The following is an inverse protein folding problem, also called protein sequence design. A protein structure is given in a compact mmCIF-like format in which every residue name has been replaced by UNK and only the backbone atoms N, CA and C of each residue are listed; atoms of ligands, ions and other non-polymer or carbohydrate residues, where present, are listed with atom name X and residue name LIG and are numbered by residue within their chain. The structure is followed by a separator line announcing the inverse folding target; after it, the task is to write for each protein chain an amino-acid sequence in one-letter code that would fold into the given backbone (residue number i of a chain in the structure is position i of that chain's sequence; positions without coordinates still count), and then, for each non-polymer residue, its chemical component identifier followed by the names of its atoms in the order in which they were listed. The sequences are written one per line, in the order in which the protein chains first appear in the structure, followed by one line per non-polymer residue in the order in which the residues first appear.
data_IF_903967395039
#
_entry.id   IF_903967395039
#
_cell.length_a   1.000
_cell.length_b   1.000
_cell.length_c   1.000
_cell.angle_alpha   90.00
_cell.angle_beta   90.00
_cell.angle_gamma   90.00
#
_symmetry.space_group_name_H-M   'P 1'
#
loop_
_entity.id
_entity.type
_entity.pdbx_description
1 polymer ?
#
# COMPACT_ATOMS: atom_id res chain seq x y z
N UNK A 1 -22.23 0.86 -17.72
CA UNK A 1 -20.98 -0.36 -18.27
C UNK A 1 -20.61 -0.28 -16.43
N UNK A 2 -19.09 -1.54 -16.82
CA UNK A 2 -19.04 -1.79 -15.97
C UNK A 2 -17.99 -0.69 -15.27
N UNK A 3 -17.11 -0.22 -16.25
CA UNK A 3 -16.02 0.97 -15.96
C UNK A 3 -16.81 2.31 -15.54
N UNK A 4 -18.64 2.42 -15.56
CA UNK A 4 -19.27 3.64 -15.27
C UNK A 4 -19.56 3.32 -13.65
N UNK A 5 -19.71 1.93 -13.85
CA UNK A 5 -20.35 1.61 -11.94
C UNK A 5 -19.28 1.55 -11.36
N UNK A 6 -18.09 0.99 -11.73
CA UNK A 6 -16.84 1.52 -10.62
C UNK A 6 -16.26 2.78 -10.60
N UNK A 7 -16.16 3.75 -11.68
CA UNK A 7 -16.66 4.86 -11.05
C UNK A 7 -17.18 5.77 -10.48
N UNK A 8 -18.75 5.53 -11.01
CA UNK A 8 -19.26 6.52 -9.80
C UNK A 8 -19.22 5.32 -7.62
N UNK A 9 -18.67 4.56 -7.85
CA UNK A 9 -18.55 3.75 -6.79
C UNK A 9 -17.46 4.71 -5.82
N UNK A 10 -16.04 4.74 -6.77
CA UNK A 10 -15.04 5.88 -6.33
C UNK A 10 -15.02 6.87 -6.00
N UNK A 11 -15.67 7.37 -6.89
CA UNK A 11 -16.50 8.94 -6.65
C UNK A 11 -17.07 8.86 -5.35
N UNK A 12 -17.75 7.54 -5.24
CA UNK A 12 -18.75 7.88 -3.42
C UNK A 12 -17.86 7.26 -2.45
N UNK A 13 -16.53 7.31 -2.79
CA UNK A 13 -15.51 6.72 -1.84
C UNK A 13 -15.96 4.93 -1.31
N UNK A 14 -16.38 4.33 -2.25
CA UNK A 14 -17.06 2.86 -2.27
C UNK A 14 -15.83 2.01 -2.95
N UNK A 15 -14.91 2.33 -2.35
CA UNK A 15 -14.12 1.28 -3.07
C UNK A 15 -13.81 0.31 -2.63
N UNK A 16 -14.30 -0.30 -1.52
CA UNK A 16 -14.19 -2.26 -1.42
C UNK A 16 -15.54 -2.98 -2.83
N UNK A 17 -16.13 -2.00 -2.27
CA UNK A 17 -17.51 -2.21 -3.65
C UNK A 17 -16.75 -2.13 -4.96
N UNK A 18 -16.41 -1.48 -5.02
CA UNK A 18 -15.74 -0.64 -6.57
C UNK A 18 -14.31 -2.15 -6.82
N UNK A 19 -13.87 -2.62 -5.93
CA UNK A 19 -12.87 -3.77 -5.68
C UNK A 19 -13.75 -5.08 -6.59
N UNK A 20 -14.67 -5.20 -5.19
CA UNK A 20 -15.77 -6.25 -5.88
C UNK A 20 -16.26 -6.51 -6.86
N UNK A 21 -16.75 -5.55 -7.22
CA UNK A 21 -17.41 -5.20 -8.73
C UNK A 21 -16.17 -6.44 -10.03
N UNK A 22 -15.55 -5.51 -9.58
CA UNK A 22 -14.07 -5.96 -10.80
C UNK A 22 -13.34 -7.19 -10.52
N UNK A 23 -13.18 -7.93 -9.20
CA UNK A 23 -12.95 -9.38 -9.15
C UNK A 23 -13.99 -10.16 -9.71
N UNK A 24 -15.37 -9.67 -9.29
CA UNK A 24 -16.81 -10.48 -10.12
C UNK A 24 -16.09 -10.58 -11.61
N UNK A 25 -15.88 -9.63 -12.58
CA UNK A 25 -15.50 -9.80 -13.63
C UNK A 25 -13.95 -10.06 -14.38
N UNK A 26 -13.26 -10.83 -12.91
CA UNK A 26 -12.04 -11.42 -13.72
C UNK A 26 -10.94 -10.40 -13.24
N UNK A 27 -11.09 -8.97 -12.38
CA UNK A 27 -9.96 -8.25 -11.79
C UNK A 27 -9.68 -7.06 -12.60
N UNK A 28 -10.30 -6.78 -13.69
CA UNK A 28 -9.88 -5.63 -14.50
C UNK A 28 -11.00 -5.90 -15.45
N UNK A 29 -11.26 -4.52 -15.88
CA UNK A 29 -12.37 -3.95 -17.28
C UNK A 29 -11.28 -3.17 -18.08
N UNK A 30 -12.06 -2.86 -18.98
CA UNK A 30 -11.43 -1.74 -20.11
C UNK A 30 -10.43 -0.89 -19.44
N UNK A 31 -10.97 0.16 -18.39
CA UNK A 31 -9.81 1.53 -18.19
C UNK A 31 -9.99 1.22 -16.16
N UNK A 32 -10.04 0.20 -15.70
CA UNK A 32 -9.90 -0.07 -14.28
C UNK A 32 -9.20 -1.31 -14.09
N UNK A 33 -8.71 -1.46 -12.86
CA UNK A 33 -8.09 -2.85 -12.87
C UNK A 33 -8.09 -2.98 -11.09
N UNK A 34 -8.20 -4.15 -10.16
CA UNK A 34 -8.82 -4.13 -8.75
C UNK A 34 -6.91 -3.21 -8.33
N UNK A 35 -6.03 -3.60 -9.07
CA UNK A 35 -4.58 -2.78 -8.33
C UNK A 35 -5.49 -0.96 -8.73
N UNK A 36 -5.66 -0.52 -9.94
CA UNK A 36 -5.45 0.91 -10.46
C UNK A 36 -6.70 1.40 -8.86
N UNK A 37 -7.57 0.47 -8.59
CA UNK A 37 -8.82 1.13 -7.72
C UNK A 37 -8.34 0.96 -6.13
N UNK A 38 -7.20 -0.34 -6.18
CA UNK A 38 -6.52 -0.13 -4.85
C UNK A 38 -5.51 0.77 -4.28
N UNK A 39 -5.04 1.14 -5.13
CA UNK A 39 -3.58 2.48 -5.08
C UNK A 39 -4.58 3.73 -4.76
N UNK A 40 -5.99 3.95 -5.81
CA UNK A 40 -6.98 4.97 -5.44
C UNK A 40 -7.85 5.16 -4.17
N UNK A 41 -7.59 3.55 -3.57
CA UNK A 41 -8.09 3.29 -1.92
C UNK A 41 -7.25 3.45 -1.09
N UNK A 42 -6.18 3.19 -1.33
CA UNK A 42 -4.63 3.52 -0.47
C UNK A 42 -4.93 5.29 -0.59
N UNK A 43 -4.12 5.86 -1.52
CA UNK A 43 -4.39 7.41 -1.19
C UNK A 43 -5.47 8.28 -0.60
N UNK A 44 -6.66 8.00 -0.60
CA UNK A 44 -7.57 7.68 -0.12
C UNK A 44 -7.25 7.75 1.14
N UNK A 45 -7.01 6.76 1.88
CA UNK A 45 -6.83 6.31 3.48
C UNK A 45 -5.60 7.29 3.91
N UNK A 46 -4.47 7.16 3.21
CA UNK A 46 -3.67 8.60 3.14
C UNK A 46 -3.88 9.58 3.65
N UNK A 47 -5.00 9.95 2.55
CA UNK A 47 -5.37 11.44 2.78
C UNK A 47 -6.81 11.51 4.48
N UNK A 48 -6.98 10.52 4.56
CA UNK A 48 -7.80 10.53 5.70
C UNK A 48 -6.84 10.43 7.16
N UNK A 49 -5.24 10.13 6.91
CA UNK A 49 -4.60 9.79 8.33
C UNK A 49 -4.92 8.24 8.80
N UNK A 50 -5.56 7.49 7.86
CA UNK A 50 -6.08 6.27 8.11
C UNK A 50 -4.55 5.27 7.78
N UNK A 51 -3.53 5.21 8.38
CA UNK A 51 -2.14 4.69 7.99
C UNK A 51 -2.19 3.32 8.25
N UNK A 52 -2.76 2.27 9.06
CA UNK A 52 -2.66 1.17 9.76
C UNK A 52 -3.59 0.30 8.49
N UNK A 53 -4.52 1.28 8.11
CA UNK A 53 -5.63 0.74 7.24
C UNK A 53 -4.99 0.76 5.96
N UNK A 54 -4.54 1.56 5.42
CA UNK A 54 -3.94 1.70 3.93
C UNK A 54 -2.60 0.78 3.71
N UNK A 55 -1.62 0.46 5.21
CA UNK A 55 -0.84 -0.42 4.90
C UNK A 55 -1.22 -2.00 4.98
N UNK A 56 -2.36 -1.84 5.35
CA UNK A 56 -3.23 -3.61 5.53
C UNK A 56 -3.44 -3.64 3.60
N UNK A 57 -3.82 -2.56 3.45
CA UNK A 57 -4.29 -2.03 1.97
C UNK A 57 -3.76 -2.63 0.82
N UNK A 58 -2.37 -1.88 0.89
CA UNK A 58 -1.38 -1.99 0.49
C UNK A 58 -0.58 -3.65 0.25
N UNK A 59 -0.38 -3.93 1.34
CA UNK A 59 0.10 -5.57 1.15
C UNK A 59 -0.73 -6.57 0.22
N UNK A 60 -2.09 -6.16 0.50
CA UNK A 60 -3.07 -6.66 -0.13
C UNK A 60 -3.17 -6.46 -1.81
N UNK A 61 -3.25 -5.24 -2.40
CA UNK A 61 -3.22 -4.48 -3.77
C UNK A 61 -1.70 -4.92 -4.19
N UNK A 62 -0.36 -4.58 -3.55
CA UNK A 62 1.12 -4.60 -4.18
C UNK A 62 1.04 -6.34 -4.11
N UNK A 63 0.93 -7.17 -3.69
CA UNK A 63 1.29 -8.95 -3.69
C UNK A 63 2.92 -8.80 -3.85
N UNK A 64 3.00 -9.22 -5.13
CA UNK A 64 4.62 -9.47 -5.45
C UNK A 64 4.94 -8.47 -6.41
N UNK A 65 4.51 -7.62 -6.64
CA UNK A 65 4.77 -6.10 -7.21
C UNK A 65 5.44 -5.47 -7.00
N UNK A 66 6.68 -5.47 -6.99
CA UNK A 66 8.03 -4.90 -6.18
C UNK A 66 7.83 -3.32 -6.79
N UNK A 67 7.59 -2.80 -8.50
CA UNK A 67 7.93 -1.80 -8.30
C UNK A 67 6.29 -0.46 -7.66
N UNK A 68 5.23 -1.86 -7.08
CA UNK A 68 4.37 -1.37 -6.63
C UNK A 68 4.36 -0.90 -5.07
N UNK A 69 5.06 -2.11 -4.71
CA UNK A 69 5.63 -1.59 -3.45
C UNK A 69 6.63 -0.84 -3.12
N UNK A 70 7.65 -0.21 -4.19
CA UNK A 70 8.43 0.78 -3.81
C UNK A 70 7.81 2.05 -3.91
N UNK A 71 6.99 2.36 -5.04
CA UNK A 71 6.24 3.44 -5.33
C UNK A 71 5.10 3.61 -3.81
N UNK A 72 4.54 2.65 -3.30
CA UNK A 72 3.43 2.62 -2.39
C UNK A 72 4.72 3.08 -0.60
N UNK A 73 5.59 2.45 -0.45
CA UNK A 73 6.34 2.93 0.42
C UNK A 73 7.12 3.95 0.60
N UNK A 74 7.08 4.74 -0.72
CA UNK A 74 7.66 6.34 -1.03
C UNK A 74 6.00 7.42 -0.51
N UNK A 75 5.65 6.75 -0.53
CA UNK A 75 4.12 7.94 -0.26
C UNK A 75 4.06 7.73 1.26
N UNK A 76 4.08 6.71 1.79
CA UNK A 76 4.17 6.84 3.42
C UNK A 76 5.25 7.37 3.91
N UNK A 77 6.77 7.17 3.60
CA UNK A 77 8.02 8.12 3.83
C UNK A 77 7.48 9.98 3.74
N UNK A 78 6.64 9.89 2.23
CA UNK A 78 6.15 11.42 2.43
C UNK A 78 5.51 11.88 3.39
N UNK A 79 4.98 11.57 4.24
CA UNK A 79 3.37 11.78 5.53
C UNK A 79 4.38 11.12 6.79
N UNK A 80 5.68 10.83 7.02
CA UNK A 80 6.44 10.00 7.97
C UNK A 80 5.93 9.11 8.53
N UNK A 81 5.05 8.02 7.62
CA UNK A 81 4.38 6.97 8.15
C UNK A 81 5.11 5.51 7.86
N UNK A 82 6.79 5.14 7.92
CA UNK A 82 7.28 4.33 7.01
C UNK A 82 6.78 2.94 8.36
N UNK A 83 7.06 3.22 9.82
CA UNK A 83 6.66 2.82 10.74
C UNK A 83 5.33 1.71 10.58
N UNK A 84 4.21 2.33 10.16
CA UNK A 84 3.23 1.73 9.75
C UNK A 84 3.20 0.56 8.92
N UNK A 85 3.90 0.81 7.56
CA UNK A 85 3.87 0.45 6.76
C UNK A 85 4.88 -0.79 7.03
N UNK A 86 6.02 -0.74 7.61
CA UNK A 86 7.41 -1.56 7.68
C UNK A 86 7.13 -3.14 7.85
N UNK A 87 5.51 -3.62 8.86
CA UNK A 87 5.72 -4.53 9.22
C UNK A 87 4.97 -5.45 7.99
N UNK A 88 4.36 -5.13 7.42
CA UNK A 88 3.88 -5.60 5.79
C UNK A 88 5.03 -5.46 4.65
N UNK A 89 6.20 -4.91 4.57
CA UNK A 89 7.02 -4.58 3.81
C UNK A 89 7.60 -6.10 3.65
N UNK A 90 7.90 -6.92 2.45
CA UNK A 90 8.64 -8.07 1.87
C UNK A 90 10.07 -8.01 2.60
N UNK A 91 10.05 -9.14 3.01
CA UNK A 91 11.42 -9.61 3.37
C UNK A 91 12.03 -10.88 2.99
N UNK A 92 11.59 -11.39 2.46
CA UNK A 92 11.91 -12.72 1.89
C UNK A 92 13.13 -12.43 0.88
N UNK A 93 14.22 -13.13 0.34
CA UNK A 93 15.20 -13.33 -0.94
C UNK A 93 14.21 -12.66 -2.18
N UNK A 94 12.97 -13.91 -2.15
CA UNK A 94 12.46 -13.63 -3.67
C UNK A 94 11.65 -12.52 -3.87
N UNK A 95 11.25 -11.73 -2.70
CA UNK A 95 10.41 -10.41 -2.50
C UNK A 95 10.89 -9.08 -2.59
N UNK A 96 11.97 -9.50 -2.03
CA UNK A 96 12.89 -9.06 -1.56
C UNK A 96 13.23 -7.24 -2.70
N UNK A 97 13.00 -6.14 -2.15
CA UNK A 97 12.58 -4.92 -2.37
C UNK A 97 14.41 -4.16 -2.55
N UNK A 98 14.29 -3.22 -3.10
CA UNK A 98 15.64 -2.65 -3.31
C UNK A 98 16.26 -2.12 -1.86
N UNK A 99 17.29 -2.30 -1.24
CA UNK A 99 18.34 -1.87 -0.58
C UNK A 99 17.61 -0.24 0.17
N UNK A 100 17.70 0.50 -0.66
CA UNK A 100 17.28 1.72 -0.11
C UNK A 100 15.79 2.01 0.67
N UNK A 101 14.73 0.73 0.03
CA UNK A 101 13.76 0.83 0.95
C UNK A 101 13.92 0.46 2.04
N UNK A 102 14.34 -0.08 2.38
CA UNK A 102 14.52 -1.08 4.46
C UNK A 102 15.71 0.39 4.74
N UNK A 103 16.88 0.84 4.41
CA UNK A 103 17.12 1.41 4.68
C UNK A 103 16.35 2.93 5.09
N UNK A 104 15.55 3.34 4.21
CA UNK A 104 14.56 4.91 4.31
C UNK A 104 13.85 4.29 5.66
N UNK A 105 13.42 3.47 5.65
CA UNK A 105 12.22 2.51 7.18
C UNK A 105 13.26 2.75 8.62
N UNK A 106 14.87 1.72 8.18
CA UNK A 106 15.36 2.06 9.38
C UNK A 106 16.07 3.36 9.99
N UNK A 107 16.38 4.44 8.91
CA UNK A 107 16.12 5.68 8.93
C UNK A 107 15.07 6.74 10.05
N UNK A 108 14.29 6.04 9.52
CA UNK A 108 12.98 6.62 10.45
C UNK A 108 12.62 6.25 11.42
N UNK A 109 13.29 4.83 12.08
CA UNK A 109 13.16 4.43 13.54
C UNK A 109 14.36 4.48 14.17
N UNK A 110 15.52 4.98 13.53
CA UNK A 110 16.48 5.02 14.05
C UNK A 110 16.10 6.74 14.70
N UNK A 111 15.62 7.87 13.76
CA UNK A 111 15.32 9.43 14.54
C UNK A 111 14.65 9.13 15.11
N UNK A 112 13.28 8.01 15.24
CA UNK A 112 12.12 8.95 15.97
C UNK A 112 11.93 7.28 17.39
N UNK A 113 12.27 6.11 16.74
CA UNK A 113 12.12 5.25 17.88
C UNK A 113 12.97 4.26 17.83
N UNK A 114 14.34 4.58 18.34
CA UNK A 114 15.41 3.61 18.47
C UNK A 114 15.20 2.77 19.51
N UNK A 115 14.41 2.18 20.46
CA UNK A 115 13.90 0.89 20.87
C UNK A 115 13.63 0.43 20.16
N UNK A 116 12.32 0.30 18.82
CA UNK A 116 11.52 0.31 18.09
C UNK A 116 12.92 -0.10 16.66
N UNK A 117 13.56 0.29 16.24
CA UNK A 117 14.93 -0.53 15.58
C UNK A 117 15.30 -1.17 16.13
N UNK A 118 16.10 -1.59 17.45
CA UNK A 118 16.59 -2.33 18.09
C UNK A 118 15.50 -3.60 17.82
N UNK A 119 14.64 -3.82 18.15
CA UNK A 119 13.51 -4.62 17.43
C UNK A 119 13.44 -4.96 16.29
N UNK A 120 13.39 -4.50 15.75
CA UNK A 120 13.48 -4.63 14.06
C UNK A 120 14.33 -5.45 13.42
N UNK A 121 15.49 -4.86 14.26
CA UNK A 121 16.69 -5.76 13.46
C UNK A 121 17.60 -7.02 14.12
N UNK A 122 16.31 -7.28 15.10
CA UNK A 122 16.39 -8.16 15.95
C UNK A 122 15.27 -9.84 14.92
N UNK A 123 14.65 -8.99 14.19
CA UNK A 123 13.41 -9.65 13.93
C UNK A 123 13.96 -10.46 12.50
#
# INVERSE_FOLDING_TARGET
DIDDKVNWLTENGRFEKAITVLEEVGGKSTKHSVVTVGVQYLDHLISKHLYEEAAILCARVCKNDKILWENQILKFAECDQLRAISVYVPKTPEQALNSNIYELIFYEYLKEDPPGFLKLVQD
#
